data_IF_191508395143
#
_entry.id   IF_191508395143
#
_cell.length_a   1.000
_cell.length_b   1.000
_cell.length_c   1.000
_cell.angle_alpha   90.00
_cell.angle_beta   90.00
_cell.angle_gamma   90.00
#
_symmetry.space_group_name_H-M   'P 1'
#
loop_
_entity.id
_entity.type
_entity.pdbx_description
1 polymer ?
#
# COMPACT_ATOMS: atom_id res chain seq x y z
N UNK A 1 -14.61 4.86 -10.32
CA UNK A 1 -13.63 5.00 -9.85
C UNK A 1 -12.66 4.79 -11.04
N UNK A 2 -11.53 5.28 -12.33
CA UNK A 2 -10.64 4.68 -12.93
C UNK A 2 -9.94 4.56 -12.39
N UNK A 3 -8.92 3.82 -13.16
CA UNK A 3 -7.66 2.90 -12.83
C UNK A 3 -6.81 3.58 -12.30
N UNK A 4 -6.59 5.06 -13.14
CA UNK A 4 -5.47 6.39 -12.29
C UNK A 4 -6.09 6.70 -10.77
N UNK A 5 -6.99 6.85 -10.64
CA UNK A 5 -8.14 6.85 -9.76
C UNK A 5 -8.19 6.07 -8.26
N UNK A 6 -7.83 5.02 -8.79
CA UNK A 6 -8.24 3.36 -7.66
C UNK A 6 -6.68 3.68 -7.46
N UNK A 7 -5.33 3.92 -8.52
CA UNK A 7 -3.65 3.66 -7.66
C UNK A 7 -3.88 5.21 -6.75
N UNK A 8 -4.70 6.48 -7.15
CA UNK A 8 -4.26 7.50 -6.43
C UNK A 8 -4.77 7.35 -5.20
N UNK A 9 -5.92 6.65 -4.79
CA UNK A 9 -6.65 6.16 -3.02
C UNK A 9 -5.52 5.28 -2.33
N UNK A 10 -5.17 4.17 -3.19
CA UNK A 10 -4.51 3.35 -2.30
C UNK A 10 -3.16 4.46 -2.08
N UNK A 11 -2.51 5.27 -2.72
CA UNK A 11 -1.22 5.94 -2.04
C UNK A 11 -1.76 6.83 -1.18
N UNK A 12 -3.04 7.29 -1.33
CA UNK A 12 -3.26 8.46 -0.29
C UNK A 12 -3.35 7.67 0.92
N UNK A 13 -3.73 6.54 0.96
CA UNK A 13 -4.13 5.35 2.28
C UNK A 13 -2.81 5.56 3.05
N UNK A 14 -1.47 5.03 2.38
CA UNK A 14 -0.17 5.12 2.59
C UNK A 14 0.55 6.21 2.64
N UNK A 15 0.21 7.57 2.06
CA UNK A 15 0.38 8.91 2.91
C UNK A 15 -0.66 9.08 3.96
N UNK A 16 -1.77 8.87 4.63
CA UNK A 16 -2.12 8.90 5.85
C UNK A 16 -1.31 8.53 7.07
N UNK A 17 -0.35 7.36 7.12
CA UNK A 17 -0.14 6.63 8.29
C UNK A 17 1.49 7.41 7.46
N UNK A 18 1.59 8.57 7.29
CA UNK A 18 2.98 9.20 7.31
C UNK A 18 3.05 10.26 7.35
N UNK A 19 1.80 11.35 7.83
CA UNK A 19 1.88 12.39 7.91
C UNK A 19 2.88 14.02 8.16
N UNK A 20 3.11 14.54 7.53
CA UNK A 20 3.89 15.48 7.57
C UNK A 20 5.48 14.83 7.19
N UNK A 21 5.47 13.76 6.19
CA UNK A 21 6.65 13.03 5.90
C UNK A 21 7.36 12.25 7.12
N UNK A 22 6.51 11.77 8.02
CA UNK A 22 6.89 10.94 9.27
C UNK A 22 7.32 9.72 8.88
N UNK A 23 8.48 8.91 9.26
CA UNK A 23 8.64 7.49 9.66
C UNK A 23 7.42 6.81 9.48
N UNK A 24 7.40 6.11 8.93
CA UNK A 24 6.59 5.00 9.13
C UNK A 24 6.67 3.75 10.30
N UNK A 25 6.09 3.42 10.94
CA UNK A 25 6.63 2.62 11.88
C UNK A 25 5.71 0.95 11.71
N UNK A 26 6.42 0.25 12.81
CA UNK A 26 5.60 -1.11 12.51
C UNK A 26 4.19 -1.35 12.77
N UNK A 27 3.73 -0.30 13.57
CA UNK A 27 2.28 -0.20 14.30
C UNK A 27 1.06 0.41 12.69
N UNK A 28 1.80 1.20 13.23
CA UNK A 28 1.17 2.30 11.56
C UNK A 28 0.83 1.37 10.21
N UNK A 29 2.24 0.58 9.85
CA UNK A 29 2.11 -0.56 9.22
C UNK A 29 1.22 -1.36 9.06
N UNK A 30 0.98 -1.88 10.07
CA UNK A 30 -0.28 -2.99 10.97
C UNK A 30 -1.27 -2.29 10.31
N UNK A 31 -1.70 -1.39 11.17
CA UNK A 31 -3.21 -0.19 10.94
C UNK A 31 -3.65 -0.21 9.37
N UNK A 32 -2.26 0.37 8.48
CA UNK A 32 -2.17 0.20 6.83
C UNK A 32 -2.86 -1.06 6.58
N UNK A 33 -1.89 -1.86 6.69
CA UNK A 33 -2.17 -3.72 6.09
C UNK A 33 -3.69 -3.76 6.27
N UNK A 34 -3.88 -3.95 7.25
CA UNK A 34 -5.22 -3.98 7.61
C UNK A 34 -6.20 -3.20 7.24
N UNK A 35 -5.89 -2.14 7.14
CA UNK A 35 -6.98 -0.86 6.20
C UNK A 35 -7.23 -1.54 4.94
N UNK A 36 -6.15 -0.98 4.04
CA UNK A 36 -5.95 -1.80 3.03
C UNK A 36 -7.24 -3.71 2.06
N UNK A 37 -6.09 -4.32 3.12
CA UNK A 37 -7.14 -5.77 3.16
C UNK A 37 -8.77 -5.59 3.78
N UNK A 38 -9.01 -4.45 4.40
CA UNK A 38 -10.62 -4.18 5.00
C UNK A 38 -11.16 -3.48 3.39
N UNK A 39 -10.52 -2.29 2.73
CA UNK A 39 -11.13 -1.74 1.76
C UNK A 39 -12.24 -1.70 0.76
N UNK A 40 -13.15 -1.12 0.96
CA UNK A 40 -14.13 -1.12 -0.19
C UNK A 40 -13.67 -0.49 -1.71
N UNK A 41 -11.83 -0.06 -1.80
CA UNK A 41 -11.48 0.31 -3.06
C UNK A 41 -11.58 -1.11 -3.66
N UNK A 42 -12.35 -1.07 -4.92
CA UNK A 42 -12.20 -1.87 -6.35
C UNK A 42 -11.30 -1.80 -7.40
N UNK A 43 -10.53 -2.70 -7.66
CA UNK A 43 -9.83 -2.42 -8.88
C UNK A 43 -10.80 -2.38 -10.12
N UNK A 44 -10.93 -1.50 -10.70
CA UNK A 44 -11.57 -0.76 -12.23
C UNK A 44 -11.24 -1.88 -13.39
N UNK A 45 -9.97 -2.02 -13.15
CA UNK A 45 -9.32 -2.79 -14.09
C UNK A 45 -9.05 -4.22 -13.80
N UNK A 46 -9.69 -5.39 -14.04
CA UNK A 46 -9.99 -6.61 -14.23
C UNK A 46 -8.58 -7.52 -14.44
N UNK A 47 -8.19 -6.31 -15.80
CA UNK A 47 -7.03 -7.44 -16.60
C UNK A 47 -5.96 -7.18 -15.78
N UNK A 48 -5.71 -6.32 -14.68
CA UNK A 48 -4.58 -5.76 -14.18
C UNK A 48 -4.44 -6.31 -12.81
N UNK A 49 -5.28 -7.76 -12.10
CA UNK A 49 -4.81 -8.52 -11.29
C UNK A 49 -3.96 -8.42 -10.59
N UNK A 50 -2.48 -8.23 -10.93
CA UNK A 50 -1.72 -9.26 -10.35
C UNK A 50 -0.63 -7.95 -9.52
N UNK A 51 0.90 -7.90 -9.25
CA UNK A 51 1.57 -7.25 -8.89
C UNK A 51 1.22 -5.68 -9.04
N UNK A 52 0.64 -4.95 -8.61
CA UNK A 52 0.79 -3.35 -8.36
C UNK A 52 2.01 -3.22 -6.94
N UNK A 53 2.16 -1.56 -7.65
CA UNK A 53 3.39 -0.94 -6.73
C UNK A 53 3.06 0.59 -6.66
N UNK A 54 3.27 1.40 -5.48
CA UNK A 54 3.49 2.64 -5.11
C UNK A 54 4.41 3.02 -4.77
N UNK A 55 4.78 4.06 -4.61
CA UNK A 55 6.37 4.23 -3.61
C UNK A 55 5.60 5.76 -2.84
N UNK A 56 5.77 5.97 -1.82
CA UNK A 56 5.72 6.95 -0.97
C UNK A 56 7.43 7.77 -0.63
N UNK A 57 7.86 8.66 -0.32
CA UNK A 57 8.76 9.36 0.85
C UNK A 57 8.60 10.03 1.85
N UNK A 58 9.27 9.43 2.79
CA UNK A 58 9.54 10.48 4.46
C UNK A 58 10.63 11.14 4.02
N UNK A 59 11.01 11.96 5.47
CA UNK A 59 12.16 12.12 6.08
C UNK A 59 12.53 11.99 7.07
N UNK A 60 13.78 10.75 7.09
CA UNK A 60 14.11 10.48 8.26
C UNK A 60 15.98 11.22 8.28
N UNK A 61 15.41 11.89 9.72
CA UNK A 61 16.88 12.15 10.43
C UNK A 61 17.45 13.42 8.99
N UNK A 62 16.65 14.04 8.21
CA UNK A 62 17.14 15.11 6.92
C UNK A 62 17.29 14.24 5.39
N UNK A 63 17.08 13.17 5.71
CA UNK A 63 17.18 12.13 4.32
C UNK A 63 15.75 11.39 3.59
N UNK A 64 15.53 11.71 3.00
CA UNK A 64 14.23 11.21 1.77
C UNK A 64 14.75 10.03 1.71
N UNK A 65 13.65 9.04 2.64
CA UNK A 65 13.76 7.68 2.35
C UNK A 65 12.37 6.77 2.15
N UNK A 66 12.50 6.11 1.27
CA UNK A 66 11.43 5.35 0.30
C UNK A 66 10.46 4.15 1.46
N UNK A 67 9.27 4.20 1.17
CA UNK A 67 8.25 3.11 1.38
C UNK A 67 7.28 2.49 0.17
N UNK A 68 7.99 1.63 0.05
CA UNK A 68 7.32 0.82 -1.26
C UNK A 68 5.78 0.08 -0.59
N UNK A 69 4.97 0.36 -1.20
CA UNK A 69 3.93 -0.32 -1.24
C UNK A 69 3.43 -1.10 -2.00
N UNK A 70 3.55 -2.86 -1.83
CA UNK A 70 3.14 -3.94 -3.21
C UNK A 70 1.34 -3.89 -2.47
N UNK A 71 0.56 -4.63 -3.92
CA UNK A 71 -0.33 -4.92 -3.24
C UNK A 71 -1.08 -5.76 -4.58
N UNK A 72 -1.93 -7.14 -4.35
CA UNK A 72 -2.58 -7.74 -5.44
C UNK A 72 -4.37 -7.44 -5.10
N UNK A 73 -4.91 -8.09 -6.03
CA UNK A 73 -6.06 -8.17 -5.86
C UNK A 73 -6.67 -9.69 -6.35
N UNK A 74 -8.19 -9.46 -6.32
CA UNK A 74 -8.84 -11.56 -6.38
C UNK A 74 -9.07 -11.12 -7.56
N UNK A 75 -10.60 -11.71 -8.12
CA UNK A 75 -10.73 -11.73 -8.59
C UNK A 75 -11.98 -10.76 -9.61
N UNK A 76 -12.19 -10.30 -8.30
CA UNK A 76 -13.49 -9.43 -8.31
C UNK A 76 -12.86 -7.81 -8.04
N UNK A 77 -11.52 -7.89 -7.53
CA UNK A 77 -10.84 -6.71 -7.70
C UNK A 77 -10.46 -6.16 -6.40
N UNK A 78 -11.08 -7.03 -5.32
CA UNK A 78 -10.64 -6.36 -3.91
C UNK A 78 -9.45 -7.09 -3.68
N UNK A 79 -8.64 -5.93 -2.90
CA UNK A 79 -7.47 -6.36 -2.31
C UNK A 79 -7.05 -7.93 -1.26
N UNK A 80 -6.04 -8.77 -1.78
CA UNK A 80 -6.18 -10.12 -0.88
C UNK A 80 -4.62 -9.96 -0.30
N UNK A 81 -4.02 -8.94 -0.51
CA UNK A 81 -2.64 -9.36 -0.39
C UNK A 81 -1.88 -7.50 -0.05
N UNK A 82 -1.35 -7.40 0.77
CA UNK A 82 -0.45 -6.09 1.09
C UNK A 82 0.87 -6.29 1.25
N UNK A 83 1.91 -6.11 0.42
CA UNK A 83 3.51 -5.94 1.18
C UNK A 83 3.92 -4.68 1.19
N UNK A 84 4.74 -3.81 2.33
CA UNK A 84 5.08 -2.73 3.20
C UNK A 84 6.68 -2.84 3.54
N UNK A 85 7.24 -2.44 2.66
CA UNK A 85 9.00 -2.28 2.37
C UNK A 85 9.49 -1.07 2.92
N UNK A 86 10.04 -0.99 3.72
CA UNK A 86 10.82 0.71 4.47
C UNK A 86 12.47 -0.15 4.54
N UNK A 87 13.52 0.79 4.52
CA UNK A 87 14.71 0.16 4.93
C UNK A 87 14.76 -0.43 5.76
N UNK A 88 13.86 -0.09 6.99
CA UNK A 88 14.15 -1.00 8.28
C UNK A 88 13.69 -1.92 8.44
N UNK A 89 12.46 -2.34 7.91
CA UNK A 89 11.19 -3.29 7.59
C UNK A 89 10.41 -4.15 6.70
N UNK A 90 10.41 -5.38 6.65
CA UNK A 90 9.23 -5.21 5.76
C UNK A 90 8.22 -6.24 6.47
N UNK A 91 6.70 -5.90 5.83
CA UNK A 91 5.85 -6.32 6.29
C UNK A 91 4.62 -6.65 5.81
N UNK A 92 4.36 -7.87 5.82
CA UNK A 92 2.61 -8.43 4.63
C UNK A 92 1.71 -8.98 5.24
N UNK A 93 0.62 -9.17 4.86
CA UNK A 93 -0.63 -8.99 5.08
C UNK A 93 -1.35 -9.67 4.07
N UNK A 94 -2.31 -10.35 4.89
CA UNK A 94 -3.39 -11.39 3.70
C UNK A 94 -2.71 -12.24 2.96
N UNK A 95 -2.97 -13.16 1.62
CA UNK A 95 -2.51 -14.17 1.00
C UNK A 95 -2.25 -13.76 -0.01
N UNK A 96 -0.47 -14.20 -0.63
CA UNK A 96 -0.08 -13.79 -1.44
C UNK A 96 -0.97 -14.64 -2.59
N UNK A 97 -1.15 -14.17 -4.15
CA UNK A 97 -1.65 -15.20 -5.26
C UNK A 97 0.04 -15.62 -5.71
N UNK A 98 0.10 -17.28 -5.59
CA UNK A 98 1.32 -17.55 -6.67
C UNK A 98 0.97 -18.32 -7.97
#
# INVERSE_FOLDING_TARGET
MIYPEYLSAIQSILIEYMPNETVLTKENADEMGARLLASDIINPNLSKKGYHQTVAVFKDRGVWTPVTLHWQTEEEGRILYVRVHTPSFIKEYGKERF
#
